data_IF_755895586492
#
_entry.id   IF_755895586492
#
_cell.length_a   1.000
_cell.length_b   1.000
_cell.length_c   1.000
_cell.angle_alpha   90.00
_cell.angle_beta   90.00
_cell.angle_gamma   90.00
#
_symmetry.space_group_name_H-M   'P 1'
#
loop_
_entity.id
_entity.type
_entity.pdbx_description
1 polymer ?
#
# COMPACT_ATOMS: atom_id res chain seq x y z
N UNK A 1 6.07 18.07 11.11
CA UNK A 1 7.28 17.61 10.66
C UNK A 1 6.45 16.50 10.19
N UNK A 2 6.66 16.22 8.73
CA UNK A 2 6.24 15.45 7.80
C UNK A 2 7.12 14.38 8.20
N UNK A 3 7.46 13.74 8.67
CA UNK A 3 8.50 12.52 8.09
C UNK A 3 8.33 11.90 6.71
N UNK A 4 9.08 12.17 5.72
CA UNK A 4 9.41 11.79 4.25
C UNK A 4 9.35 10.59 4.65
N UNK A 5 8.24 9.41 4.31
CA UNK A 5 8.35 8.07 4.48
C UNK A 5 9.09 7.58 3.91
N UNK A 6 10.28 6.59 3.65
CA UNK A 6 11.04 6.11 3.01
C UNK A 6 10.41 4.96 2.34
N UNK A 7 10.61 4.22 0.77
CA UNK A 7 10.18 3.26 0.11
C UNK A 7 10.68 1.95 0.93
N UNK A 8 11.78 2.01 1.37
CA UNK A 8 12.32 1.26 2.61
C UNK A 8 11.62 0.09 4.03
N UNK A 9 10.74 1.31 4.05
CA UNK A 9 9.63 0.90 5.29
C UNK A 9 8.33 0.42 4.94
N UNK A 10 8.30 0.12 3.29
CA UNK A 10 6.93 -0.49 3.25
C UNK A 10 7.17 -2.66 3.57
N UNK A 11 6.28 -2.70 4.00
CA UNK A 11 5.91 -4.37 4.51
C UNK A 11 5.32 -5.18 3.94
N UNK A 12 4.87 -4.66 3.34
CA UNK A 12 3.42 -5.40 2.48
C UNK A 12 2.73 -4.89 1.40
N UNK A 13 2.06 -5.68 0.47
CA UNK A 13 0.95 -4.94 -0.42
C UNK A 13 -0.06 -5.66 -0.52
N UNK A 14 -1.86 -5.36 -0.28
CA UNK A 14 -2.44 -5.90 -0.63
C UNK A 14 -2.90 -5.43 -1.46
N UNK A 15 -3.63 -6.26 -2.80
CA UNK A 15 -4.03 -5.48 -3.98
C UNK A 15 -5.81 -5.97 -3.93
N UNK A 16 -6.45 -4.96 -4.01
CA UNK A 16 -7.89 -5.22 -4.60
C UNK A 16 -8.37 -5.06 -5.86
N UNK A 17 -8.99 -6.52 -5.52
CA UNK A 17 -10.14 -6.73 -7.07
C UNK A 17 -11.24 -6.05 -6.61
N UNK A 18 -12.15 -4.96 -7.35
CA UNK A 18 -13.54 -4.81 -7.02
C UNK A 18 -14.43 -5.21 -8.33
N UNK A 19 -15.21 -5.98 -8.46
CA UNK A 19 -16.20 -6.18 -9.45
C UNK A 19 -16.35 -5.32 -10.51
N UNK A 20 -16.02 -4.99 -11.56
CA UNK A 20 -16.01 -3.90 -12.49
C UNK A 20 -15.62 -2.45 -12.31
N UNK A 21 -14.11 -2.46 -11.33
CA UNK A 21 -13.51 -1.06 -11.53
C UNK A 21 -12.39 -1.76 -11.40
N UNK A 22 -10.85 -0.79 -12.12
CA UNK A 22 -9.53 -1.73 -12.20
C UNK A 22 -8.81 -1.83 -11.10
N UNK A 23 -8.69 -2.76 -10.35
CA UNK A 23 -8.24 -3.38 -9.15
C UNK A 23 -7.09 -2.05 -8.81
N UNK A 24 -6.72 -2.35 -7.83
CA UNK A 24 -5.77 -1.72 -7.25
C UNK A 24 -4.93 -1.76 -5.86
N UNK A 25 -3.62 -1.51 -5.91
CA UNK A 25 -2.08 -1.92 -4.94
C UNK A 25 -2.88 -0.66 -3.80
N UNK A 26 -2.35 -1.13 -2.47
CA UNK A 26 -1.98 -0.63 -1.31
C UNK A 26 -0.86 -1.48 -0.43
N UNK A 27 0.24 -0.32 -0.64
CA UNK A 27 1.54 -0.84 0.20
C UNK A 27 1.44 -0.62 1.69
N UNK A 28 1.40 -1.55 2.52
CA UNK A 28 1.74 -0.95 4.15
C UNK A 28 2.97 -0.16 4.11
N UNK A 29 3.04 1.27 5.31
CA UNK A 29 4.23 1.58 4.93
C UNK A 29 4.64 1.85 6.03
N UNK A 30 3.49 1.21 7.26
CA UNK A 30 3.79 1.31 8.65
C UNK A 30 2.37 0.51 9.70
N UNK A 31 3.42 -0.09 10.34
CA UNK A 31 2.02 -0.70 11.14
C UNK A 31 2.21 -0.21 12.60
N UNK A 32 1.12 0.16 13.59
CA UNK A 32 1.22 0.57 14.97
C UNK A 32 0.30 -0.51 15.61
N UNK A 33 0.64 -1.16 16.28
CA UNK A 33 -0.58 -2.20 16.66
C UNK A 33 -1.71 -2.34 15.73
N UNK A 34 -2.89 -2.17 15.56
CA UNK A 34 -3.93 -2.52 14.59
C UNK A 34 -4.08 -1.33 13.92
N UNK A 35 -3.24 -0.24 14.11
CA UNK A 35 -3.10 0.82 13.10
C UNK A 35 -2.70 0.62 12.16
N UNK A 36 -2.53 0.98 10.67
CA UNK A 36 -1.80 0.43 9.49
C UNK A 36 -1.78 2.05 8.83
N UNK A 37 -0.53 2.46 8.41
CA UNK A 37 -0.58 3.85 7.45
C UNK A 37 -0.39 3.19 5.91
N UNK A 38 -0.82 3.03 5.40
CA UNK A 38 -0.41 2.50 3.90
C UNK A 38 -0.50 3.75 2.49
N UNK A 39 0.11 3.24 1.32
CA UNK A 39 -0.06 3.83 0.18
C UNK A 39 -0.58 3.57 -0.68
N UNK A 40 -1.55 4.53 -1.39
CA UNK A 40 -1.51 4.08 -2.46
C UNK A 40 -1.50 5.05 -4.29
N UNK A 41 -1.91 4.93 -5.16
CA UNK A 41 -2.56 6.05 -6.33
C UNK A 41 -2.70 7.49 -5.61
N UNK A 42 -4.05 7.32 -4.50
CA UNK A 42 -4.08 9.15 -3.85
C UNK A 42 -3.44 9.20 -3.20
N UNK A 43 -2.11 8.73 -2.91
CA UNK A 43 -1.20 9.43 -1.60
C UNK A 43 -1.53 8.30 0.10
N UNK A 44 -0.97 8.54 1.00
CA UNK A 44 -0.85 7.99 2.20
C UNK A 44 -2.09 8.50 3.07
N UNK A 45 -2.69 7.07 3.77
CA UNK A 45 -4.08 6.86 4.45
C UNK A 45 -3.05 6.38 5.46
N UNK A 46 -4.88 6.15 6.35
CA UNK A 46 -4.68 5.05 7.73
C UNK A 46 -5.65 4.44 8.01
N UNK A 47 -6.31 3.24 8.23
CA UNK A 47 -6.87 2.88 8.53
C UNK A 47 -6.53 1.84 9.95
N UNK A 48 -7.31 0.91 10.06
CA UNK A 48 -7.08 -0.44 11.07
C UNK A 48 -7.09 -1.66 9.81
N UNK A 49 -5.47 -2.82 10.77
CA UNK A 49 -5.54 -4.05 10.27
C UNK A 49 -6.91 -4.66 9.80
N UNK A 50 -8.22 -4.94 10.29
CA UNK A 50 -8.90 -5.69 9.91
C UNK A 50 -9.53 -5.26 8.86
N UNK A 51 -9.91 -3.83 8.59
CA UNK A 51 -10.02 -2.81 7.71
C UNK A 51 -9.45 -3.18 6.41
N UNK A 52 -8.47 -2.67 6.22
CA UNK A 52 -7.38 -3.37 5.20
C UNK A 52 -7.50 -5.03 4.79
N UNK A 53 -7.50 -5.83 5.04
CA UNK A 53 -7.22 -7.05 4.96
C UNK A 53 -8.73 -7.32 4.80
N UNK A 54 -9.84 -7.03 5.14
CA UNK A 54 -11.34 -7.29 5.26
C UNK A 54 -11.75 -7.10 3.23
N UNK A 55 -10.90 -6.23 3.09
CA UNK A 55 -11.11 -5.26 1.80
C UNK A 55 -10.89 -6.18 0.83
N UNK A 56 -9.48 -6.62 1.18
CA UNK A 56 -8.42 -7.30 0.34
C UNK A 56 -8.99 -9.00 -0.44
N UNK A 57 -8.51 -8.27 -1.73
CA UNK A 57 -8.59 -10.22 -2.75
C UNK A 57 -7.54 -10.65 -2.45
N UNK A 58 -6.54 -10.44 -2.63
CA UNK A 58 -4.80 -11.03 -2.06
C UNK A 58 -4.06 -9.65 -0.85
N UNK A 59 -2.99 -10.72 -0.53
CA UNK A 59 -2.32 -10.25 -0.07
C UNK A 59 -0.89 -10.97 -0.18
N UNK A 60 0.33 -10.09 -0.53
CA UNK A 60 1.33 -10.44 -1.00
C UNK A 60 2.62 -9.53 -0.10
N UNK A 61 4.04 -10.44 -0.16
CA UNK A 61 4.61 -10.04 0.65
C UNK A 61 5.22 -8.95 -0.45
N UNK A 62 6.41 -7.58 0.22
CA UNK A 62 6.85 -6.43 -0.68
C UNK A 62 7.42 -6.67 -2.29
N UNK A 63 8.27 -8.22 -2.11
CA UNK A 63 8.96 -8.79 -3.21
C UNK A 63 7.72 -9.34 -4.24
N UNK A 64 6.90 -9.96 -3.65
CA UNK A 64 5.79 -9.85 -4.77
C UNK A 64 4.79 -9.18 -5.05
N UNK A 65 4.87 -7.61 -4.46
CA UNK A 65 3.81 -6.81 -5.10
C UNK A 65 4.99 -6.08 -5.79
N UNK A 66 5.92 -6.16 -5.85
CA UNK A 66 6.61 -5.59 -6.65
C UNK A 66 7.09 -6.45 -7.72
N UNK A 67 7.06 -7.30 -7.92
CA UNK A 67 6.93 -8.35 -8.73
C UNK A 67 6.29 -8.82 -9.68
N UNK A 68 4.67 -8.29 -9.08
CA UNK A 68 3.47 -8.40 -10.25
C UNK A 68 2.79 -7.02 -10.55
N UNK A 69 3.30 -6.00 -9.97
CA UNK A 69 2.34 -4.87 -10.13
C UNK A 69 3.70 -3.67 -9.90
N UNK A 70 4.73 -4.22 -10.86
CA UNK A 70 6.14 -3.07 -10.77
C UNK A 70 5.51 -1.75 -10.82
N UNK A 71 4.32 -0.91 -11.69
CA UNK A 71 4.02 0.29 -12.38
C UNK A 71 3.55 0.75 -10.94
N UNK A 72 2.77 0.05 -10.34
CA UNK A 72 2.08 0.77 -9.25
C UNK A 72 2.88 0.73 -7.95
N UNK A 73 3.71 0.13 -7.76
CA UNK A 73 4.87 0.14 -6.67
C UNK A 73 5.66 1.25 -7.03
N UNK A 74 6.00 1.71 -8.16
CA UNK A 74 7.06 2.66 -8.70
C UNK A 74 5.91 4.18 -8.99
N UNK A 75 4.67 4.03 -9.10
CA UNK A 75 4.07 5.10 -8.71
C UNK A 75 3.59 5.57 -7.32
N UNK A 76 3.28 4.83 -6.83
CA UNK A 76 3.05 5.03 -5.10
C UNK A 76 4.69 5.26 -4.81
N UNK A 77 5.50 4.49 -5.10
CA UNK A 77 6.74 5.32 -4.30
C UNK A 77 7.33 6.35 -4.82
N UNK A 78 7.24 7.04 -5.92
CA UNK A 78 7.25 8.46 -6.36
C UNK A 78 6.48 9.21 -5.76
N UNK A 79 5.19 9.07 -5.56
CA UNK A 79 4.45 9.82 -4.81
C UNK A 79 4.36 9.94 -2.96
N UNK A 80 5.33 8.69 -2.30
CA UNK A 80 5.96 8.97 -1.17
C UNK A 80 6.89 9.57 -1.08
N UNK A 81 8.10 10.20 -2.30
CA UNK A 81 9.35 10.42 -1.94
C UNK A 81 9.12 12.48 -2.65
N UNK A 82 7.83 12.63 -2.97
CA UNK A 82 7.45 13.83 -3.62
C UNK A 82 6.65 14.50 -2.74
N UNK A 83 6.59 14.45 -1.28
CA UNK A 83 6.31 15.15 -0.01
C UNK A 83 7.22 15.45 0.93
#
# INVERSE_FOLDING_TARGET
MTTAVKASQVEQGFYYEKTGTPGWLRLIVHRHGDEVAYADFTGLSKCWVATIARWAGAQYTQAEAARLFPKEVADITRHLEAR
#
